data_IF_915924993551
#
_entry.id   IF_915924993551
#
_cell.length_a   1.000
_cell.length_b   1.000
_cell.length_c   1.000
_cell.angle_alpha   90.00
_cell.angle_beta   90.00
_cell.angle_gamma   90.00
#
_symmetry.space_group_name_H-M   'P 1'
#
loop_
_entity.id
_entity.type
_entity.pdbx_description
1 polymer ?
#
# COMPACT_ATOMS: atom_id res chain seq x y z
N UNK A 1 -12.47 -36.34 16.34
CA UNK A 1 -11.16 -36.23 16.57
C UNK A 1 -10.33 -35.48 14.88
N UNK A 2 -11.29 -35.01 14.44
CA UNK A 2 -10.35 -34.20 12.93
C UNK A 2 -9.50 -32.95 13.17
N UNK A 3 -10.27 -32.12 14.17
CA UNK A 3 -9.97 -30.50 14.52
C UNK A 3 -8.53 -30.38 14.61
N UNK A 4 -7.88 -31.13 15.13
CA UNK A 4 -6.61 -30.40 15.74
C UNK A 4 -5.48 -30.77 14.44
N UNK A 5 -5.92 -31.72 13.66
CA UNK A 5 -4.90 -31.53 12.37
C UNK A 5 -5.43 -30.48 11.08
N UNK A 6 -6.58 -30.48 11.02
CA UNK A 6 -7.03 -29.00 10.15
C UNK A 6 -6.34 -27.80 11.13
N UNK A 7 -6.43 -27.69 12.16
CA UNK A 7 -5.91 -26.55 12.93
C UNK A 7 -4.48 -26.07 12.64
N UNK A 8 -3.75 -27.34 13.24
CA UNK A 8 -2.17 -27.80 12.35
C UNK A 8 -2.05 -26.97 10.88
N UNK A 9 -2.63 -27.65 10.35
CA UNK A 9 -2.59 -27.43 8.75
C UNK A 9 -2.75 -25.53 8.12
N UNK A 10 -3.81 -25.16 9.22
CA UNK A 10 -4.21 -23.94 9.00
C UNK A 10 -3.23 -22.86 9.48
N UNK A 11 -2.69 -23.16 10.32
CA UNK A 11 -1.26 -22.37 11.64
C UNK A 11 -0.49 -22.08 11.03
N UNK A 12 0.12 -23.54 10.24
CA UNK A 12 1.19 -23.58 9.17
C UNK A 12 0.65 -22.76 7.96
N UNK A 13 0.15 -22.61 7.03
CA UNK A 13 -0.50 -22.08 6.34
C UNK A 13 -0.33 -20.57 6.15
N UNK A 14 -1.23 -20.30 7.53
CA UNK A 14 -0.97 -18.74 7.73
C UNK A 14 0.24 -18.31 7.84
N UNK A 15 1.33 -18.80 8.74
CA UNK A 15 2.56 -18.34 9.19
C UNK A 15 3.57 -18.06 7.49
N UNK A 16 2.78 -19.43 6.65
CA UNK A 16 3.42 -19.32 5.30
C UNK A 16 3.25 -17.52 5.02
N UNK A 17 1.89 -17.81 4.92
CA UNK A 17 1.32 -16.58 4.39
C UNK A 17 2.20 -14.98 4.88
N UNK A 18 2.28 -15.14 6.32
CA UNK A 18 2.52 -14.08 7.49
C UNK A 18 3.90 -13.73 7.03
N UNK A 19 4.56 -14.68 7.29
CA UNK A 19 6.21 -14.54 7.07
C UNK A 19 7.14 -15.14 5.78
N UNK A 20 6.38 -15.06 5.00
CA UNK A 20 6.58 -15.29 3.29
C UNK A 20 6.90 -13.75 2.76
N UNK A 21 8.42 -13.44 2.91
CA UNK A 21 8.40 -12.68 1.86
C UNK A 21 8.75 -13.12 0.62
N UNK A 22 8.04 -12.64 -0.36
CA UNK A 22 8.51 -12.86 -2.17
C UNK A 22 10.03 -12.29 -2.15
N UNK A 23 10.44 -13.22 -2.78
CA UNK A 23 11.68 -12.83 -3.76
C UNK A 23 10.79 -11.72 -4.92
N UNK A 24 11.65 -10.67 -4.82
CA UNK A 24 11.09 -9.63 -6.02
C UNK A 24 12.86 -9.76 -6.74
N UNK A 25 12.71 -9.75 -8.17
CA UNK A 25 13.25 -9.17 -8.95
C UNK A 25 13.89 -8.00 -8.79
N UNK A 26 14.38 -7.15 -8.10
CA UNK A 26 14.69 -5.68 -8.06
C UNK A 26 15.41 -5.05 -9.08
N UNK A 27 15.61 -5.80 -10.23
CA UNK A 27 17.25 -5.94 -11.46
C UNK A 27 15.48 -5.69 -12.35
N UNK A 28 14.61 -6.40 -12.42
CA UNK A 28 13.71 -6.16 -13.23
C UNK A 28 12.99 -5.33 -12.99
N UNK A 29 12.67 -4.51 -11.74
CA UNK A 29 12.08 -4.08 -11.20
C UNK A 29 12.90 -2.10 -11.18
N UNK A 30 13.80 -2.21 -11.32
CA UNK A 30 14.83 -0.94 -11.73
C UNK A 30 14.44 -1.00 -13.07
N UNK A 31 15.13 -1.58 -13.94
CA UNK A 31 14.68 -1.84 -15.81
C UNK A 31 13.50 -1.33 -16.19
N UNK A 32 12.36 -1.38 -15.61
CA UNK A 32 10.91 -0.94 -15.96
C UNK A 32 10.86 0.42 -14.83
N UNK A 33 11.13 1.45 -14.07
CA UNK A 33 11.12 2.22 -13.54
C UNK A 33 12.09 3.32 -13.98
N UNK A 34 12.91 2.46 -14.37
CA UNK A 34 14.20 3.74 -15.32
C UNK A 34 13.57 3.57 -16.92
N UNK A 35 12.92 2.58 -17.28
CA UNK A 35 12.74 3.07 -18.61
C UNK A 35 11.08 3.68 -19.05
N UNK A 36 10.28 3.50 -18.02
CA UNK A 36 9.47 5.17 -17.29
C UNK A 36 10.01 6.13 -17.37
N UNK A 37 10.57 6.89 -18.52
CA UNK A 37 10.80 8.37 -18.29
C UNK A 37 9.57 8.72 -17.95
N UNK A 38 9.66 9.62 -17.41
CA UNK A 38 8.11 10.19 -16.98
C UNK A 38 7.98 11.08 -18.22
N UNK A 39 7.43 10.54 -19.33
CA UNK A 39 6.60 11.20 -20.22
C UNK A 39 5.75 12.38 -19.58
N UNK A 40 6.40 13.93 -19.61
CA UNK A 40 5.61 14.93 -18.95
C UNK A 40 4.61 15.57 -19.46
N UNK A 41 3.27 14.18 -19.45
CA UNK A 41 1.80 15.12 -19.14
C UNK A 41 1.80 15.15 -17.80
N UNK A 42 2.83 14.99 -16.49
CA UNK A 42 1.87 14.89 -15.09
C UNK A 42 1.64 16.42 -14.92
N UNK A 43 2.15 17.40 -15.47
CA UNK A 43 1.95 18.64 -14.73
C UNK A 43 0.71 19.33 -14.88
N UNK A 44 0.06 18.57 -15.04
CA UNK A 44 -2.07 18.80 -15.35
C UNK A 44 -2.71 17.94 -14.43
N UNK A 45 -1.98 17.35 -13.80
CA UNK A 45 -2.11 16.26 -12.52
C UNK A 45 -2.24 15.88 -11.47
N UNK A 46 -0.96 16.75 -11.16
CA UNK A 46 -0.08 16.79 -10.15
C UNK A 46 -1.34 18.31 -9.07
N UNK A 47 -1.32 18.90 -9.36
CA UNK A 47 -2.77 19.96 -8.80
C UNK A 47 -4.19 19.47 -8.52
N UNK A 48 -4.54 18.15 -8.77
CA UNK A 48 -5.62 17.71 -8.58
C UNK A 48 -5.42 16.66 -7.11
N UNK A 49 -4.47 16.04 -7.26
CA UNK A 49 -4.49 15.34 -6.10
C UNK A 49 -3.63 16.12 -5.04
N UNK A 50 -3.06 17.25 -5.06
CA UNK A 50 -2.82 18.45 -3.79
C UNK A 50 -3.79 18.99 -3.37
N UNK A 51 -5.17 19.14 -3.91
CA UNK A 51 -6.27 19.70 -3.73
C UNK A 51 -7.30 18.65 -2.83
N UNK A 52 -7.26 17.18 -3.55
CA UNK A 52 -8.05 16.57 -2.86
C UNK A 52 -7.47 16.32 -0.91
N UNK A 53 -5.98 16.15 -1.26
CA UNK A 53 -5.27 16.35 0.00
C UNK A 53 -5.68 17.06 1.06
N UNK A 54 -5.67 17.85 0.62
CA UNK A 54 -5.95 19.40 1.21
C UNK A 54 -7.31 19.65 1.76
N UNK A 55 -8.17 18.98 0.98
CA UNK A 55 -9.38 18.70 1.63
C UNK A 55 -9.80 17.73 2.52
N UNK A 56 -8.97 16.99 2.35
CA UNK A 56 -8.83 15.90 3.64
C UNK A 56 -8.28 16.22 5.00
N UNK A 57 -6.94 16.84 4.43
CA UNK A 57 -6.69 17.39 6.06
C UNK A 57 -7.72 18.58 6.53
N UNK A 58 -7.76 19.80 5.91
CA UNK A 58 -8.83 20.47 6.22
C UNK A 58 -9.75 19.99 7.18
N UNK A 59 -10.23 18.57 6.95
CA UNK A 59 -11.76 17.78 7.81
C UNK A 59 -11.36 17.53 8.26
N UNK A 60 -9.82 17.07 9.02
CA UNK A 60 -9.63 15.89 10.04
C UNK A 60 -9.26 17.11 11.01
N UNK A 61 -8.45 18.09 10.74
CA UNK A 61 -8.17 19.31 11.33
C UNK A 61 -9.34 20.36 12.16
N UNK A 62 -10.05 20.33 11.28
CA UNK A 62 -11.62 20.53 11.97
C UNK A 62 -12.20 19.57 13.19
N UNK A 63 -12.18 18.40 12.97
CA UNK A 63 -12.74 17.50 13.72
C UNK A 63 -11.63 17.64 15.40
N UNK A 64 -10.57 17.27 14.95
CA UNK A 64 -9.56 17.90 16.19
C UNK A 64 -9.42 19.16 17.33
N UNK A 65 -10.22 19.82 16.26
CA UNK A 65 -10.53 21.78 17.00
C UNK A 65 -11.73 21.58 17.94
N UNK A 66 -12.73 20.43 17.42
CA UNK A 66 -14.21 20.36 18.77
C UNK A 66 -13.72 19.51 19.61
N UNK A 67 -12.86 18.86 20.06
CA UNK A 67 -13.06 17.87 21.00
C UNK A 67 -12.12 18.83 22.39
N UNK A 68 -11.80 19.98 22.37
CA UNK A 68 -11.10 20.34 23.38
C UNK A 68 -12.44 21.36 24.13
#
# INVERSE_FOLDING_TARGET
MGRGRAKAKQTKVARQLKYNSPEMDLDSLQRELSGQKPNHSSARQDSTYDDEYAEYVSRYSNYDEWDD
#
